data_IF_679383066316
#
_entry.id   IF_679383066316
#
_cell.length_a   1.000
_cell.length_b   1.000
_cell.length_c   1.000
_cell.angle_alpha   90.00
_cell.angle_beta   90.00
_cell.angle_gamma   90.00
#
_symmetry.space_group_name_H-M   'P 1'
#
loop_
_entity.id
_entity.type
_entity.pdbx_description
1 polymer ?
#
# COMPACT_ATOMS: atom_id res chain seq x y z
N UNK A 1 0.68 37.43 -30.06
CA UNK A 1 0.14 37.14 -29.91
C UNK A 1 0.07 36.57 -27.87
N UNK A 2 -1.51 36.98 -28.03
CA UNK A 2 -1.65 36.87 -26.18
C UNK A 2 -0.25 36.29 -25.27
N UNK A 3 -0.05 37.30 -24.44
CA UNK A 3 -0.91 37.76 -22.90
C UNK A 3 -0.46 37.00 -21.72
N UNK A 4 1.01 37.55 -20.93
CA UNK A 4 1.31 37.54 -19.63
C UNK A 4 0.42 37.50 -18.71
N UNK A 5 -0.01 37.02 -17.59
CA UNK A 5 -0.03 37.14 -16.08
C UNK A 5 0.36 36.91 -14.98
N UNK A 6 1.11 37.63 -14.91
CA UNK A 6 1.79 37.88 -13.41
C UNK A 6 0.43 37.65 -12.70
N UNK A 7 0.67 37.05 -11.46
CA UNK A 7 -0.52 37.55 -10.45
C UNK A 7 0.43 37.83 -9.31
N UNK A 8 -0.38 39.21 -9.09
CA UNK A 8 -0.38 39.90 -8.08
C UNK A 8 -0.68 39.13 -6.41
N UNK A 9 -0.26 38.92 -5.57
CA UNK A 9 -1.34 38.55 -3.90
C UNK A 9 -0.93 40.07 -3.20
N UNK A 10 -2.01 40.76 -3.45
CA UNK A 10 -2.34 42.18 -2.47
C UNK A 10 -2.10 42.14 -0.67
N UNK A 11 -1.58 43.01 -0.29
CA UNK A 11 -1.40 43.15 1.10
C UNK A 11 -2.67 43.01 2.08
N UNK A 12 -2.64 42.81 2.94
CA UNK A 12 -3.11 43.44 4.55
C UNK A 12 -3.45 42.42 5.50
N UNK A 13 -3.13 42.45 6.97
CA UNK A 13 -2.84 43.96 7.84
C UNK A 13 -2.28 43.59 8.89
N UNK A 14 -1.74 44.77 9.49
CA UNK A 14 -0.81 44.79 10.66
C UNK A 14 -1.96 44.51 11.80
N UNK A 15 -2.34 43.57 12.45
CA UNK A 15 -2.92 43.57 13.84
C UNK A 15 -2.05 43.68 14.88
N UNK A 16 -1.67 44.85 16.09
CA UNK A 16 -0.73 44.93 17.23
C UNK A 16 -1.46 43.99 17.61
N UNK A 17 -0.26 43.18 18.79
CA UNK A 17 -0.32 42.75 20.01
C UNK A 17 -0.65 43.41 21.03
N UNK A 18 -2.23 43.92 21.13
CA UNK A 18 -2.35 44.92 22.48
C UNK A 18 -2.16 43.08 23.79
N UNK A 19 -0.87 43.67 24.40
CA UNK A 19 -1.05 42.63 25.75
C UNK A 19 -2.39 42.72 26.73
N UNK A 20 -3.39 41.99 26.76
CA UNK A 20 -4.19 41.40 27.79
C UNK A 20 -3.53 41.62 28.82
N UNK A 21 -3.75 42.41 30.10
CA UNK A 21 -3.11 42.02 31.41
C UNK A 21 -4.11 40.81 31.70
N UNK A 22 -3.33 39.70 32.67
CA UNK A 22 -3.80 38.96 33.35
C UNK A 22 -4.53 39.23 34.52
N UNK A 23 -5.62 39.36 34.16
CA UNK A 23 -6.51 39.69 35.35
C UNK A 23 -6.81 37.93 35.85
N UNK A 24 -6.34 38.67 37.04
CA UNK A 24 -6.45 37.38 38.33
C UNK A 24 -7.38 36.93 38.73
N UNK A 25 -8.10 35.61 38.44
CA UNK A 25 -9.60 35.27 38.28
C UNK A 25 -8.65 34.28 39.80
N UNK A 26 -9.64 35.15 40.92
CA UNK A 26 -9.27 34.47 42.54
C UNK A 26 -10.03 33.47 42.49
N UNK A 27 -10.07 32.00 42.92
CA UNK A 27 -11.20 30.94 43.10
C UNK A 27 -11.92 31.49 44.48
N UNK A 28 -12.91 31.98 44.33
CA UNK A 28 -13.66 31.70 45.37
C UNK A 28 -14.51 30.84 44.63
N UNK A 29 -14.85 29.32 45.62
CA UNK A 29 -16.76 28.82 45.66
C UNK A 29 -17.56 29.42 45.96
N UNK A 30 -18.78 29.51 45.09
CA UNK A 30 -19.96 29.50 45.61
C UNK A 30 -20.96 29.76 44.86
N UNK A 31 -21.53 28.21 44.56
CA UNK A 31 -23.24 27.71 44.22
C UNK A 31 -24.01 29.37 43.76
N UNK A 32 -24.58 29.04 42.93
CA UNK A 32 -25.85 29.49 42.73
C UNK A 32 -26.57 29.50 40.90
N UNK A 33 -26.98 28.67 40.59
CA UNK A 33 -28.49 28.87 39.70
C UNK A 33 -28.33 29.84 38.51
N UNK A 34 -28.18 29.07 37.26
CA UNK A 34 -28.89 30.12 36.20
C UNK A 34 -29.35 29.47 34.67
N UNK A 35 -30.76 29.63 35.06
CA UNK A 35 -31.44 30.10 33.74
C UNK A 35 -31.22 28.91 32.67
N UNK A 36 -31.67 28.37 31.89
CA UNK A 36 -32.11 27.47 31.24
C UNK A 36 -32.64 28.92 29.90
N UNK A 37 -31.70 28.73 29.00
CA UNK A 37 -32.50 29.30 27.60
C UNK A 37 -32.31 28.40 26.41
N UNK A 38 -32.84 27.84 25.63
CA UNK A 38 -33.27 26.93 24.51
C UNK A 38 -32.83 26.65 23.27
N UNK A 39 -32.36 25.62 22.71
CA UNK A 39 -32.53 25.56 21.00
C UNK A 39 -31.15 25.92 21.09
N UNK A 40 -30.43 24.83 20.83
CA UNK A 40 -29.21 24.49 19.44
C UNK A 40 -29.94 22.95 19.11
N UNK A 41 -31.11 22.85 18.42
CA UNK A 41 -30.68 21.25 18.19
C UNK A 41 -29.95 21.17 16.32
N UNK A 42 -28.67 21.01 16.79
CA UNK A 42 -28.03 20.66 15.60
C UNK A 42 -27.97 19.43 16.41
N UNK A 43 -28.24 18.45 15.25
CA UNK A 43 -28.15 16.85 15.04
C UNK A 43 -26.90 16.60 15.59
N UNK A 44 -25.79 17.42 17.17
CA UNK A 44 -24.78 16.54 17.43
C UNK A 44 -24.84 14.89 16.77
N UNK A 45 -24.28 14.21 16.08
CA UNK A 45 -24.42 13.08 15.99
C UNK A 45 -22.63 12.56 16.60
N UNK A 46 -23.04 12.32 17.60
CA UNK A 46 -22.15 12.17 18.48
C UNK A 46 -21.39 10.91 18.19
N UNK A 47 -20.22 11.40 17.51
CA UNK A 47 -18.82 10.54 16.90
C UNK A 47 -17.95 9.63 18.00
N UNK A 48 -18.41 8.24 17.49
CA UNK A 48 -17.75 7.15 18.68
C UNK A 48 -16.25 7.72 18.86
N UNK A 49 -15.54 7.43 19.50
CA UNK A 49 -14.53 6.90 19.49
C UNK A 49 -13.76 5.76 19.14
N UNK A 50 -12.67 6.36 18.35
CA UNK A 50 -12.07 5.02 17.59
C UNK A 50 -11.53 3.55 19.14
N UNK A 51 -11.20 4.14 20.12
CA UNK A 51 -10.76 3.04 20.90
C UNK A 51 -12.28 2.32 21.79
N UNK A 52 -13.29 2.96 21.88
CA UNK A 52 -14.42 2.42 21.48
C UNK A 52 -14.32 1.37 20.78
N UNK A 53 -14.72 1.42 19.87
CA UNK A 53 -14.83 0.78 18.62
C UNK A 53 -14.32 -0.14 18.13
N UNK A 54 -12.87 0.05 18.03
CA UNK A 54 -11.85 -0.78 17.71
C UNK A 54 -11.31 -1.56 19.23
N UNK A 55 -11.89 -2.53 19.59
CA UNK A 55 -12.10 -3.52 20.38
C UNK A 55 -9.87 -4.34 20.61
N UNK A 56 -10.04 -4.71 19.48
CA UNK A 56 -8.57 -5.69 18.82
C UNK A 56 -7.79 -4.62 18.18
N UNK A 57 -6.89 -4.13 18.77
CA UNK A 57 -5.79 -3.38 17.95
C UNK A 57 -4.74 -4.41 17.24
N UNK A 58 -4.44 -5.63 17.88
CA UNK A 58 -3.91 -6.57 16.97
C UNK A 58 -4.74 -7.01 15.85
N UNK A 59 -3.71 -6.66 14.47
CA UNK A 59 -4.34 -7.56 13.72
C UNK A 59 -4.20 -8.06 12.90
N UNK A 60 -3.13 -8.90 13.58
CA UNK A 60 -2.76 -10.78 13.04
C UNK A 60 -1.54 -10.16 11.90
N UNK A 61 -1.66 -11.05 10.97
CA UNK A 61 -0.72 -11.56 10.20
C UNK A 61 -1.21 -11.08 8.84
N UNK A 62 0.01 -9.70 8.31
CA UNK A 62 -0.54 -9.19 6.94
C UNK A 62 0.38 -9.44 6.05
N UNK A 63 0.05 -10.27 4.72
CA UNK A 63 1.12 -10.95 3.93
C UNK A 63 1.07 -10.05 3.01
N UNK A 64 2.46 -10.09 2.91
CA UNK A 64 3.24 -8.92 1.85
C UNK A 64 4.04 -9.60 0.80
N UNK A 65 3.54 -9.22 -0.50
CA UNK A 65 5.45 -9.46 -1.64
C UNK A 65 6.12 -9.64 -1.12
N UNK A 66 7.36 -10.28 -1.65
CA UNK A 66 8.87 -10.42 -1.00
C UNK A 66 9.44 -9.27 -0.77
N UNK A 67 9.15 -8.47 -2.39
CA UNK A 67 10.16 -7.11 -2.52
C UNK A 67 9.58 -5.49 -1.58
N UNK A 68 8.53 -6.40 -0.89
CA UNK A 68 7.63 -5.23 0.42
C UNK A 68 7.92 -5.43 1.37
N UNK A 69 8.35 -4.67 2.18
CA UNK A 69 9.09 -4.86 3.66
C UNK A 69 8.04 -4.34 4.51
N UNK A 70 6.97 -3.35 4.14
CA UNK A 70 5.92 -2.53 4.68
C UNK A 70 4.60 -2.52 4.15
N UNK A 71 3.42 -2.53 4.69
CA UNK A 71 2.45 -2.80 4.66
C UNK A 71 1.82 -1.66 3.36
N UNK A 72 0.66 -1.37 3.18
CA UNK A 72 0.17 -0.16 2.40
C UNK A 72 -0.99 -0.15 3.57
N UNK A 73 -1.76 1.02 3.47
CA UNK A 73 -2.57 1.60 4.47
C UNK A 73 -3.96 0.82 3.95
N UNK A 74 -4.23 0.69 2.66
CA UNK A 74 -5.40 -0.69 2.46
C UNK A 74 -5.41 -2.16 3.18
N UNK A 75 -4.39 -2.62 3.20
CA UNK A 75 -4.02 -3.36 4.07
C UNK A 75 -4.07 -3.84 5.24
N UNK A 76 -3.86 -2.57 5.72
CA UNK A 76 -3.73 -2.40 7.03
C UNK A 76 -5.36 -2.35 7.46
N UNK A 77 -6.19 -1.37 6.72
CA UNK A 77 -7.39 -1.15 7.14
C UNK A 77 -8.56 -2.60 6.60
N UNK A 78 -8.20 -3.32 5.57
CA UNK A 78 -8.62 -4.66 5.39
C UNK A 78 -8.58 -5.26 7.05
N UNK A 79 -7.09 -5.83 7.41
CA UNK A 79 -7.08 -6.06 8.39
C UNK A 79 -7.86 -5.70 9.58
N UNK A 80 -8.13 -4.12 9.58
CA UNK A 80 -8.72 -3.87 10.60
C UNK A 80 -10.04 -4.33 10.98
N UNK A 81 -10.53 -4.64 9.69
CA UNK A 81 -11.87 -4.64 9.94
C UNK A 81 -12.44 -6.79 9.89
N UNK A 82 -11.07 -6.99 9.23
CA UNK A 82 -11.43 -8.41 9.68
C UNK A 82 -11.27 -8.69 11.18
N UNK A 83 -10.58 -7.94 11.99
CA UNK A 83 -11.12 -8.09 13.37
C UNK A 83 -11.86 -7.49 14.16
N UNK A 84 -12.15 -6.06 13.64
CA UNK A 84 -13.09 -5.42 14.05
C UNK A 84 -14.37 -5.08 13.28
N UNK A 85 -15.36 -6.25 12.76
CA UNK A 85 -16.57 -6.40 11.56
C UNK A 85 -17.38 -5.30 11.37
N UNK A 86 -17.19 -4.35 12.33
CA UNK A 86 -18.36 -3.20 12.37
C UNK A 86 -17.61 -1.72 12.07
N UNK A 87 -16.11 -1.55 12.06
CA UNK A 87 -15.50 -0.56 11.57
C UNK A 87 -16.33 0.12 10.15
N UNK A 88 -15.86 1.07 10.07
CA UNK A 88 -16.25 2.07 8.30
C UNK A 88 -15.23 2.64 8.38
N UNK A 89 -14.22 1.85 7.31
CA UNK A 89 -12.85 2.24 6.94
C UNK A 89 -13.07 3.35 5.92
N UNK A 90 -14.21 3.69 5.22
CA UNK A 90 -14.40 4.99 4.49
C UNK A 90 -14.11 6.50 4.74
N UNK A 91 -14.31 5.86 6.58
CA UNK A 91 -13.91 7.71 7.44
C UNK A 91 -12.61 7.43 8.11
N UNK A 92 -12.05 6.18 8.19
CA UNK A 92 -10.75 6.37 8.30
C UNK A 92 -9.43 6.77 7.85
N UNK A 93 -7.85 7.14 8.17
CA UNK A 93 -6.70 7.57 7.37
C UNK A 93 -5.93 6.28 8.55
N UNK A 94 -4.79 6.12 7.14
CA UNK A 94 -3.94 5.44 8.44
C UNK A 94 -1.93 6.03 7.90
N UNK A 95 -1.81 6.37 9.26
CA UNK A 95 -0.19 7.10 9.10
C UNK A 95 1.16 6.37 9.82
N UNK A 96 1.98 7.15 10.04
CA UNK A 96 2.87 6.31 10.57
C UNK A 96 3.28 4.91 10.71
N UNK A 97 3.34 3.99 9.47
CA UNK A 97 3.34 3.16 8.88
C UNK A 97 4.38 2.59 9.12
N UNK A 98 4.55 1.41 10.04
CA UNK A 98 5.81 0.67 10.64
C UNK A 98 5.68 -0.82 10.07
N UNK A 99 7.01 -1.19 10.10
CA UNK A 99 7.16 -2.51 9.82
C UNK A 99 6.27 -3.46 10.48
N UNK A 100 5.89 -3.07 11.76
CA UNK A 100 4.45 -4.52 12.78
C UNK A 100 3.91 -2.99 13.27
N UNK A 101 3.58 -2.13 12.79
CA UNK A 101 2.70 -1.33 13.27
C UNK A 101 2.18 0.13 12.94
N UNK A 102 0.76 0.85 12.59
CA UNK A 102 0.57 1.99 12.22
C UNK A 102 -0.50 2.73 13.15
N UNK A 103 -0.74 3.85 13.08
CA UNK A 103 -1.74 4.81 13.11
C UNK A 103 -2.85 4.55 12.95
N UNK A 104 -4.20 4.42 13.04
CA UNK A 104 -5.47 4.89 12.18
C UNK A 104 -6.12 5.61 13.27
N UNK A 105 -6.33 6.35 12.31
CA UNK A 105 -7.10 8.03 12.82
C UNK A 105 -8.85 7.74 11.99
N UNK A 106 -9.54 8.89 12.85
CA UNK A 106 -10.72 8.91 12.36
C UNK A 106 -10.37 10.46 11.33
N UNK A 107 -10.93 10.55 9.94
CA UNK A 107 -10.64 11.64 8.97
C UNK A 107 -11.13 12.76 9.50
N UNK A 108 -10.52 13.90 9.21
CA UNK A 108 -11.21 15.76 9.46
C UNK A 108 -12.27 15.61 9.25
N UNK A 109 -12.93 15.26 8.42
CA UNK A 109 -14.42 15.31 8.24
C UNK A 109 -15.65 14.31 8.40
N UNK A 110 -14.91 13.16 9.26
CA UNK A 110 -15.52 11.77 9.96
C UNK A 110 -16.79 12.24 10.40
N UNK A 111 -17.58 11.69 10.26
CA UNK A 111 -19.29 11.80 10.96
C UNK A 111 -19.15 11.02 11.64
N UNK A 112 -18.66 9.67 11.60
CA UNK A 112 -18.92 8.66 12.57
C UNK A 112 -17.60 8.64 13.55
N UNK A 113 -16.55 8.96 13.39
CA UNK A 113 -15.64 8.47 14.13
C UNK A 113 -14.78 9.67 15.20
N UNK A 114 -14.18 9.34 16.14
CA UNK A 114 -13.09 10.56 16.43
C UNK A 114 -11.87 9.93 17.31
N UNK A 115 -11.09 10.80 17.14
CA UNK A 115 -9.70 10.17 17.84
C UNK A 115 -8.96 9.33 17.02
N UNK A 116 -7.33 8.84 17.61
CA UNK A 116 -6.65 7.81 16.57
C UNK A 116 -6.17 6.79 17.70
N UNK A 117 -6.28 5.41 17.26
CA UNK A 117 -5.29 4.77 17.72
C UNK A 117 -4.27 3.96 17.01
N UNK A 118 -3.35 3.65 17.83
CA UNK A 118 -2.19 2.59 17.51
C UNK A 118 -1.93 1.45 17.22
N UNK A 119 -1.90 0.22 16.11
CA UNK A 119 -2.75 -1.14 15.90
C UNK A 119 -0.85 -1.58 15.83
N UNK A 120 -1.05 -2.77 15.92
CA UNK A 120 0.47 -4.03 15.88
C UNK A 120 -0.39 -5.20 14.97
N UNK A 121 0.64 -5.58 14.54
CA UNK A 121 0.73 -6.80 13.32
C UNK A 121 1.77 -7.28 13.09
N UNK A 122 1.99 -8.91 12.64
CA UNK A 122 2.90 -9.22 11.99
C UNK A 122 3.27 -9.25 10.68
N UNK A 123 4.15 -9.51 9.85
CA UNK A 123 4.28 -9.49 8.65
C UNK A 123 4.70 -11.17 8.35
N UNK A 124 4.06 -11.55 7.35
CA UNK A 124 4.45 -12.83 6.53
C UNK A 124 4.90 -11.88 5.28
N UNK A 125 6.00 -13.27 4.65
CA UNK A 125 6.21 -12.48 3.50
C UNK A 125 5.38 -13.72 3.07
N UNK A 126 4.68 -13.26 1.43
CA UNK A 126 3.88 -14.15 0.77
C UNK A 126 4.86 -15.02 0.33
N UNK A 127 4.89 -16.48 0.37
CA UNK A 127 5.92 -17.15 -0.03
C UNK A 127 5.32 -17.19 -1.46
N UNK A 128 6.15 -16.71 -2.50
CA UNK A 128 5.80 -17.00 -3.70
C UNK A 128 6.05 -18.86 -3.90
N UNK A 129 4.34 -19.19 -4.14
CA UNK A 129 4.56 -20.41 -4.30
C UNK A 129 5.41 -20.64 -5.70
N UNK A 130 6.61 -21.03 -5.44
CA UNK A 130 7.74 -21.06 -6.48
C UNK A 130 7.28 -21.85 -7.28
N UNK A 131 5.89 -21.50 -8.53
CA UNK A 131 6.10 -22.25 -9.48
C UNK A 131 6.77 -23.04 -10.00
N UNK A 132 7.50 -24.55 -9.99
CA UNK A 132 7.96 -24.69 -10.01
C UNK A 132 7.67 -25.93 -11.41
N UNK A 133 7.99 -25.23 -12.64
CA UNK A 133 7.63 -24.87 -13.61
C UNK A 133 8.40 -26.23 -14.63
N UNK A 134 8.32 -27.20 -14.98
CA UNK A 134 8.62 -28.57 -15.96
C UNK A 134 9.15 -27.62 -16.92
N UNK A 135 10.55 -27.69 -17.49
CA UNK A 135 10.94 -26.92 -18.17
C UNK A 135 10.78 -28.04 -19.85
N UNK A 136 10.48 -29.84 -19.54
CA UNK A 136 10.08 -30.08 -20.12
C UNK A 136 9.01 -30.13 -20.85
N UNK A 137 8.26 -29.61 -20.21
CA UNK A 137 6.91 -28.85 -20.54
C UNK A 137 6.43 -27.48 -22.11
N UNK A 138 7.60 -26.57 -22.64
CA UNK A 138 8.08 -25.66 -22.90
C UNK A 138 7.65 -26.55 -24.46
N UNK A 139 6.71 -25.98 -25.13
CA UNK A 139 6.53 -26.26 -26.51
C UNK A 139 7.50 -25.38 -27.23
N UNK A 140 7.88 -26.83 -27.82
CA UNK A 140 9.29 -26.54 -29.12
C UNK A 140 8.55 -25.66 -30.38
N UNK A 141 7.56 -25.89 -30.59
CA UNK A 141 6.53 -25.09 -31.43
C UNK A 141 6.85 -23.73 -31.20
N UNK A 142 6.64 -22.65 -30.57
CA UNK A 142 7.15 -21.79 -29.98
C UNK A 142 8.61 -20.71 -30.25
N UNK A 143 9.47 -21.93 -30.88
CA UNK A 143 10.76 -21.43 -30.80
C UNK A 143 11.04 -21.76 -32.56
N UNK A 144 10.16 -21.77 -32.83
CA UNK A 144 10.29 -21.89 -34.79
C UNK A 144 10.87 -20.90 -35.26
N UNK A 145 10.77 -19.59 -34.45
CA UNK A 145 12.10 -18.31 -34.57
C UNK A 145 13.26 -18.37 -34.78
N UNK A 146 13.76 -19.37 -33.66
CA UNK A 146 15.36 -19.81 -33.52
C UNK A 146 16.35 -19.84 -34.97
N UNK A 147 17.08 -19.33 -35.08
CA UNK A 147 17.81 -19.88 -36.05
C UNK A 147 19.48 -19.67 -35.32
N UNK A 148 20.62 -19.87 -35.90
CA UNK A 148 21.84 -19.90 -35.83
C UNK A 148 22.23 -19.48 -34.69
N UNK A 149 21.27 -17.90 -34.81
CA UNK A 149 21.67 -16.84 -33.79
C UNK A 149 20.20 -16.80 -32.92
N UNK A 150 20.63 -17.00 -31.63
CA UNK A 150 19.82 -17.14 -30.46
C UNK A 150 19.73 -15.48 -30.26
N UNK A 151 18.15 -14.90 -30.63
CA UNK A 151 17.81 -13.84 -29.77
C UNK A 151 17.02 -13.80 -28.32
N UNK A 152 17.98 -13.15 -27.49
CA UNK A 152 17.53 -13.67 -26.69
C UNK A 152 15.88 -12.87 -25.84
N UNK A 153 15.33 -11.85 -26.12
CA UNK A 153 14.13 -11.45 -25.61
C UNK A 153 13.06 -12.19 -26.30
N UNK A 154 12.71 -12.79 -27.36
CA UNK A 154 12.18 -13.81 -27.98
C UNK A 154 12.36 -15.08 -27.49
N UNK A 155 13.47 -15.93 -27.17
CA UNK A 155 13.55 -16.52 -25.95
C UNK A 155 12.57 -16.54 -25.06
N UNK A 156 12.93 -15.45 -24.34
CA UNK A 156 12.68 -15.03 -22.93
C UNK A 156 10.64 -14.93 -22.73
N UNK A 157 10.26 -14.84 -24.16
CA UNK A 157 8.76 -13.96 -23.83
C UNK A 157 8.08 -15.52 -24.30
N UNK A 158 9.15 -16.61 -25.19
CA UNK A 158 8.20 -17.66 -24.90
C UNK A 158 8.09 -18.76 -24.22
N UNK A 159 9.29 -18.54 -23.34
CA UNK A 159 9.50 -19.21 -21.79
C UNK A 159 8.78 -18.89 -20.93
N UNK A 160 8.25 -17.48 -20.30
CA UNK A 160 7.82 -16.86 -19.79
C UNK A 160 6.00 -16.84 -20.02
N UNK A 161 5.59 -17.12 -21.08
CA UNK A 161 4.92 -17.65 -21.70
C UNK A 161 3.73 -18.93 -21.79
N UNK A 162 4.90 -19.50 -22.07
CA UNK A 162 4.88 -21.32 -21.37
C UNK A 162 4.87 -22.01 -19.97
N UNK A 163 5.62 -21.45 -19.90
CA UNK A 163 6.23 -21.47 -18.33
C UNK A 163 5.24 -21.17 -17.30
N UNK A 164 4.27 -20.03 -18.16
CA UNK A 164 3.45 -18.84 -17.52
C UNK A 164 3.88 -18.46 -16.13
N UNK A 165 5.00 -18.00 -15.87
CA UNK A 165 5.96 -17.46 -14.95
C UNK A 165 6.36 -15.76 -15.95
N UNK A 166 5.59 -14.74 -15.61
CA UNK A 166 5.97 -13.48 -16.18
C UNK A 166 6.87 -12.99 -15.99
N UNK A 167 8.14 -13.07 -14.27
CA UNK A 167 8.95 -12.52 -14.16
C UNK A 167 10.16 -13.14 -14.14
N UNK A 168 10.21 -13.85 -15.30
CA UNK A 168 11.56 -14.66 -15.58
C UNK A 168 12.34 -13.73 -16.40
N UNK A 169 13.78 -14.03 -15.93
CA UNK A 169 14.78 -13.22 -16.65
C UNK A 169 15.71 -13.88 -17.68
N UNK A 170 16.59 -13.73 -18.52
CA UNK A 170 17.12 -14.54 -19.25
C UNK A 170 18.15 -15.18 -18.61
N UNK A 171 18.83 -14.63 -17.46
CA UNK A 171 20.08 -14.89 -16.79
C UNK A 171 19.44 -16.03 -15.72
N UNK A 172 18.71 -16.53 -15.71
CA UNK A 172 17.92 -17.28 -14.87
C UNK A 172 18.14 -18.72 -15.80
N UNK A 173 18.76 -18.53 -17.22
CA UNK A 173 19.19 -19.72 -17.72
C UNK A 173 20.30 -19.64 -17.77
N UNK A 174 20.60 -21.23 -18.55
CA UNK A 174 21.96 -20.81 -19.60
C UNK A 174 21.84 -21.65 -20.63
N UNK A 175 22.26 -21.27 -21.91
CA UNK A 175 21.77 -21.41 -23.69
C UNK A 175 23.10 -21.96 -24.00
N UNK A 176 23.28 -23.27 -24.58
CA UNK A 176 24.19 -23.90 -25.22
C UNK A 176 23.78 -24.36 -26.83
N UNK A 177 24.46 -23.67 -27.30
CA UNK A 177 24.11 -23.95 -28.73
C UNK A 177 25.46 -25.38 -28.93
N UNK A 178 24.75 -26.80 -28.76
CA UNK A 178 25.71 -27.73 -29.07
C UNK A 178 25.61 -28.68 -30.36
N UNK A 179 24.70 -27.60 -31.21
CA UNK A 179 25.12 -28.23 -32.68
C UNK A 179 24.83 -26.98 -33.39
N UNK A 180 25.32 -26.41 -34.48
CA UNK A 180 24.56 -25.72 -35.41
C UNK A 180 23.91 -26.23 -36.44
N UNK A 181 22.67 -25.57 -36.66
CA UNK A 181 21.84 -25.98 -38.46
C UNK A 181 22.86 -25.80 -39.45
N UNK A 182 22.67 -26.47 -40.39
CA UNK A 182 22.98 -26.66 -41.94
C UNK A 182 21.71 -26.64 -42.49
N UNK A 183 21.89 -26.37 -43.65
CA UNK A 183 21.21 -26.63 -44.59
C UNK A 183 20.46 -27.89 -44.87
N UNK A 184 21.06 -28.72 -44.60
CA UNK A 184 20.72 -30.51 -44.68
C UNK A 184 20.49 -30.87 -42.97
N UNK A 185 20.63 -30.46 -42.29
CA UNK A 185 20.26 -31.04 -40.60
C UNK A 185 20.10 -29.54 -39.49
N UNK A 186 19.31 -30.17 -38.82
CA UNK A 186 18.80 -29.37 -37.81
C UNK A 186 20.29 -29.78 -36.85
N UNK A 187 19.81 -28.01 -35.79
CA UNK A 187 20.45 -27.89 -34.86
C UNK A 187 19.99 -28.26 -33.60
N UNK A 188 21.13 -27.99 -32.74
CA UNK A 188 20.72 -28.04 -31.18
C UNK A 188 20.51 -27.18 -30.36
N UNK A 189 20.03 -26.78 -29.63
CA UNK A 189 20.01 -25.41 -28.70
C UNK A 189 19.79 -26.17 -27.30
N UNK A 190 20.38 -26.16 -26.06
CA UNK A 190 20.49 -26.55 -25.04
C UNK A 190 19.82 -26.03 -24.13
N UNK A 191 19.00 -25.89 -23.46
CA UNK A 191 18.31 -24.75 -22.30
C UNK A 191 18.22 -25.22 -21.00
N UNK A 192 18.88 -25.03 -19.82
CA UNK A 192 19.14 -25.34 -18.27
C UNK A 192 18.46 -24.03 -17.61
N UNK A 193 17.90 -24.42 -16.76
CA UNK A 193 17.65 -23.41 -15.65
C UNK A 193 19.02 -23.44 -14.87
N UNK A 194 19.12 -22.41 -14.45
CA UNK A 194 20.44 -21.72 -12.99
C UNK A 194 19.57 -22.39 -12.01
N UNK A 195 20.46 -23.24 -11.34
CA UNK A 195 20.22 -23.21 -9.91
C UNK A 195 20.83 -22.28 -8.79
N UNK A 196 20.47 -21.13 -8.69
CA UNK A 196 20.93 -20.61 -7.77
C UNK A 196 20.83 -21.28 -6.05
N UNK A 197 21.65 -21.49 -5.90
CA UNK A 197 21.90 -22.25 -4.34
C UNK A 197 21.82 -21.16 -3.45
#
# INVERSE_FOLDING_TARGET
MKTNRKILFGLLTASSFTAVPLLAAKCDDKNENSQKNPQDNGDKVEKQALGEVVKNTNLGEIVLPKDKEIPEASSILESLVKTNATVDTSELEVSNILKNGATVSAKKESKKYSGSINVTFTIKKSDDVVAKKDLSKVNKDNFKFLTNFVFGSDLLEALKTDLELPNLKLDDFQFTVDKLATADKEGKLVIEAKTDF
#
